data_IF_649328935734
#
_entry.id   IF_649328935734
#
_cell.length_a   1.000
_cell.length_b   1.000
_cell.length_c   1.000
_cell.angle_alpha   90.00
_cell.angle_beta   90.00
_cell.angle_gamma   90.00
#
_symmetry.space_group_name_H-M   'P 1'
#
loop_
_entity.id
_entity.type
_entity.pdbx_description
1 polymer ?
#
# COMPACT_ATOMS: atom_id res chain seq x y z
N UNK A 1 -24.44 -81.37 26.49
CA UNK A 1 -23.89 -80.04 27.21
C UNK A 1 -24.50 -79.24 28.10
N UNK A 2 -24.11 -79.32 29.57
CA UNK A 2 -25.23 -78.79 30.46
C UNK A 2 -24.84 -76.96 30.01
N UNK A 3 -26.47 -76.23 30.79
CA UNK A 3 -26.91 -75.14 30.28
C UNK A 3 -25.61 -74.11 30.53
N UNK A 4 -24.86 -74.49 31.50
CA UNK A 4 -23.92 -73.53 32.02
C UNK A 4 -22.61 -73.53 31.53
N UNK A 5 -22.23 -74.66 30.82
CA UNK A 5 -21.12 -74.63 29.71
C UNK A 5 -21.52 -73.24 28.44
N UNK A 6 -22.54 -73.99 28.17
CA UNK A 6 -23.06 -73.56 26.63
C UNK A 6 -23.27 -71.91 27.30
N UNK A 7 -23.58 -71.23 28.23
CA UNK A 7 -23.69 -69.90 28.52
C UNK A 7 -22.25 -69.30 28.56
N UNK A 8 -21.67 -69.54 29.12
CA UNK A 8 -20.12 -69.58 29.28
C UNK A 8 -18.90 -69.52 28.09
N UNK A 9 -19.51 -70.57 27.15
CA UNK A 9 -19.16 -70.56 25.87
C UNK A 9 -19.35 -69.43 24.85
N UNK A 10 -21.11 -69.02 25.20
CA UNK A 10 -21.46 -67.97 24.29
C UNK A 10 -20.87 -66.47 24.55
N UNK A 11 -20.56 -66.57 26.22
CA UNK A 11 -20.54 -65.32 26.59
C UNK A 11 -18.81 -65.19 26.35
N UNK A 12 -18.09 -65.98 26.25
CA UNK A 12 -16.48 -66.24 25.60
C UNK A 12 -16.47 -65.56 23.91
N UNK A 13 -17.40 -66.37 23.32
CA UNK A 13 -17.10 -65.70 22.06
C UNK A 13 -17.54 -64.52 21.86
N UNK A 14 -18.57 -63.49 22.77
CA UNK A 14 -18.97 -62.24 22.14
C UNK A 14 -17.82 -61.70 22.83
N UNK A 15 -17.21 -61.67 24.00
CA UNK A 15 -16.28 -61.04 24.49
C UNK A 15 -15.18 -61.08 22.53
N UNK A 16 -14.97 -62.82 22.39
CA UNK A 16 -13.74 -62.39 21.29
C UNK A 16 -14.15 -61.66 20.39
N UNK A 17 -15.39 -61.84 19.49
CA UNK A 17 -15.90 -60.70 18.53
C UNK A 17 -15.94 -59.48 18.70
N UNK A 18 -16.19 -59.05 19.95
CA UNK A 18 -15.46 -57.52 20.77
C UNK A 18 -14.25 -56.88 20.10
N UNK A 19 -13.07 -57.69 21.11
CA UNK A 19 -11.81 -57.63 20.89
C UNK A 19 -11.45 -57.67 19.46
N UNK A 20 -12.20 -58.86 18.46
CA UNK A 20 -11.85 -58.76 17.11
C UNK A 20 -12.14 -57.26 16.40
N UNK A 21 -13.71 -57.08 16.95
CA UNK A 21 -13.98 -55.33 16.43
C UNK A 21 -13.16 -53.86 16.49
N UNK A 22 -12.57 -54.25 18.07
CA UNK A 22 -11.88 -52.91 18.32
C UNK A 22 -11.10 -53.36 17.67
N UNK A 23 -9.94 -54.27 17.51
CA UNK A 23 -8.74 -54.75 16.83
C UNK A 23 -9.15 -54.01 15.26
N UNK A 24 -9.49 -54.47 14.66
CA UNK A 24 -10.20 -54.37 13.28
C UNK A 24 -10.59 -52.62 13.42
N UNK A 25 -11.32 -52.03 14.00
CA UNK A 25 -11.32 -50.79 14.06
C UNK A 25 -10.11 -49.93 14.45
N UNK A 26 -9.41 -50.10 15.55
CA UNK A 26 -7.89 -49.57 15.64
C UNK A 26 -7.20 -49.70 14.55
N UNK A 27 -6.80 -51.00 13.64
CA UNK A 27 -6.20 -50.76 11.94
C UNK A 27 -6.53 -50.25 11.17
N UNK A 28 -7.92 -50.39 11.14
CA UNK A 28 -8.66 -49.42 10.22
C UNK A 28 -8.60 -47.63 10.60
N UNK A 29 -8.77 -47.15 11.78
CA UNK A 29 -8.31 -45.84 11.97
C UNK A 29 -6.86 -45.50 12.29
N UNK A 30 -5.95 -46.12 12.55
CA UNK A 30 -4.17 -46.55 12.01
C UNK A 30 -3.67 -46.31 10.78
N UNK A 31 -4.36 -46.93 9.67
CA UNK A 31 -3.95 -47.28 8.50
C UNK A 31 -4.75 -45.54 8.25
N UNK A 32 -5.75 -45.05 8.43
CA UNK A 32 -6.34 -43.67 8.08
C UNK A 32 -5.69 -42.54 8.23
N UNK A 33 -5.45 -43.03 9.72
CA UNK A 33 -4.20 -41.57 9.97
C UNK A 33 -2.94 -41.66 9.40
N UNK A 34 -2.19 -43.10 9.44
CA UNK A 34 -0.97 -42.78 8.14
C UNK A 34 -1.22 -42.78 6.62
N UNK A 35 -2.47 -42.96 6.49
CA UNK A 35 -2.43 -42.53 4.39
C UNK A 35 -2.50 -40.58 4.80
N UNK A 36 -3.51 -39.90 6.00
CA UNK A 36 -3.32 -38.92 6.04
C UNK A 36 -1.94 -38.25 6.25
N UNK A 37 -1.14 -38.37 7.22
CA UNK A 37 0.03 -38.03 7.23
C UNK A 37 1.27 -38.14 6.58
N UNK A 38 0.97 -39.03 5.71
CA UNK A 38 1.87 -39.44 4.36
C UNK A 38 1.60 -38.36 3.62
N UNK A 39 0.20 -38.09 3.25
CA UNK A 39 -0.75 -37.36 2.97
C UNK A 39 0.13 -35.59 2.80
N UNK A 40 -0.33 -35.48 3.78
CA UNK A 40 0.55 -34.07 5.17
C UNK A 40 2.13 -33.71 4.46
N UNK A 41 2.60 -34.77 4.91
CA UNK A 41 3.91 -34.63 4.81
C UNK A 41 4.85 -34.37 2.92
N UNK A 42 3.88 -34.94 2.34
CA UNK A 42 3.94 -34.46 0.72
C UNK A 42 4.02 -32.89 0.70
N UNK A 43 2.10 -32.96 1.10
CA UNK A 43 2.19 -31.71 0.63
C UNK A 43 2.92 -30.60 1.55
N UNK A 44 3.29 -30.76 2.73
CA UNK A 44 4.26 -29.86 3.21
C UNK A 44 5.59 -29.74 2.77
N UNK A 45 6.28 -31.16 1.93
CA UNK A 45 7.47 -31.04 1.59
C UNK A 45 7.02 -30.49 0.20
N UNK A 46 6.36 -30.14 -0.87
CA UNK A 46 6.01 -29.30 -1.90
C UNK A 46 5.82 -28.09 -1.56
N UNK A 47 5.41 -27.17 -0.43
CA UNK A 47 5.59 -25.95 -0.18
C UNK A 47 7.20 -25.87 0.13
N UNK A 48 7.80 -26.54 0.73
CA UNK A 48 9.00 -26.41 1.53
C UNK A 48 10.29 -26.22 -0.07
N UNK A 49 9.97 -26.76 -1.24
CA UNK A 49 10.26 -26.99 -2.31
C UNK A 49 10.19 -25.66 -3.10
N UNK A 50 8.80 -25.46 -3.26
CA UNK A 50 8.72 -24.19 -4.11
C UNK A 50 8.30 -22.31 -2.96
N UNK A 51 8.17 -22.72 -1.92
CA UNK A 51 7.52 -21.43 -1.17
C UNK A 51 6.53 -20.87 -1.24
N UNK A 52 5.31 -21.77 -2.19
CA UNK A 52 4.27 -21.22 -3.13
C UNK A 52 3.48 -22.30 -2.65
N UNK A 53 1.98 -21.61 -2.91
CA UNK A 53 1.18 -22.83 -2.47
C UNK A 53 0.78 -23.94 -4.03
N UNK A 54 0.89 -24.99 -4.35
CA UNK A 54 0.95 -25.20 -5.34
C UNK A 54 -0.36 -25.64 -6.46
N UNK A 55 -1.42 -25.02 -5.83
CA UNK A 55 -2.85 -24.29 -5.64
C UNK A 55 -2.88 -23.15 -6.35
N UNK A 56 -3.77 -22.91 -7.17
CA UNK A 56 -3.42 -21.32 -7.96
C UNK A 56 -4.89 -21.41 -8.56
N UNK A 57 -4.98 -20.25 -8.99
CA UNK A 57 -6.75 -19.54 -9.52
C UNK A 57 -7.11 -20.43 -10.96
N UNK A 58 -5.65 -20.97 -11.70
CA UNK A 58 -5.30 -22.03 -13.23
C UNK A 58 -5.65 -23.61 -12.43
N UNK A 59 -6.00 -23.85 -11.16
CA UNK A 59 -6.20 -25.26 -10.88
C UNK A 59 -7.27 -25.69 -11.11
N UNK A 60 -7.55 -26.58 -12.26
CA UNK A 60 -9.15 -27.21 -12.49
C UNK A 60 -9.51 -27.61 -10.75
N UNK A 61 -10.81 -26.56 -10.64
CA UNK A 61 -11.69 -26.86 -9.52
C UNK A 61 -11.56 -26.28 -8.27
N UNK A 62 -10.30 -25.40 -8.29
CA UNK A 62 -10.00 -24.91 -7.04
C UNK A 62 -10.99 -23.76 -6.73
N UNK A 63 -11.39 -23.30 -5.70
CA UNK A 63 -12.44 -22.40 -4.89
C UNK A 63 -11.50 -21.46 -4.80
N UNK A 64 -11.74 -20.22 -4.68
CA UNK A 64 -10.98 -19.09 -4.17
C UNK A 64 -11.71 -19.19 -2.35
N UNK A 65 -10.97 -18.51 -1.96
CA UNK A 65 -11.32 -17.91 -0.43
C UNK A 65 -10.04 -16.64 0.22
N UNK A 66 -11.26 -15.68 0.52
CA UNK A 66 -10.62 -14.58 1.36
C UNK A 66 -10.68 -14.91 2.73
N UNK A 67 -9.63 -15.10 3.57
CA UNK A 67 -9.71 -14.53 5.04
C UNK A 67 -9.35 -13.40 4.94
N UNK A 68 -9.79 -12.63 5.66
CA UNK A 68 -9.82 -11.01 5.97
C UNK A 68 -8.92 -11.13 7.21
N UNK A 69 -8.20 -9.92 7.71
CA UNK A 69 -7.32 -9.26 8.76
C UNK A 69 -8.28 -9.33 9.65
N UNK A 70 -7.58 -10.04 10.94
CA UNK A 70 -8.01 -11.15 12.20
C UNK A 70 -8.65 -11.28 12.06
N UNK A 71 -9.85 -12.13 11.31
CA UNK A 71 -10.67 -13.34 11.62
C UNK A 71 -9.83 -14.78 12.51
N UNK A 72 -11.12 -14.99 13.05
CA UNK A 72 -10.74 -16.08 13.95
C UNK A 72 -11.67 -17.78 13.21
N UNK A 73 -10.37 -18.63 13.74
CA UNK A 73 -10.61 -19.41 13.34
C UNK A 73 -12.42 -20.11 12.53
N UNK A 74 -13.11 -19.48 13.86
CA UNK A 74 -15.10 -19.93 13.59
C UNK A 74 -15.27 -18.88 12.13
N UNK A 75 -14.54 -17.71 12.06
CA UNK A 75 -14.94 -17.19 10.64
C UNK A 75 -14.52 -17.79 9.13
N UNK A 76 -13.32 -18.29 9.61
CA UNK A 76 -12.79 -19.04 8.79
C UNK A 76 -13.64 -20.35 8.30
N UNK A 77 -13.97 -21.05 9.51
CA UNK A 77 -15.14 -21.67 8.98
C UNK A 77 -16.37 -21.96 8.26
N UNK A 78 -17.04 -20.95 8.85
CA UNK A 78 -17.76 -20.21 8.04
C UNK A 78 -17.82 -19.71 6.65
N UNK A 79 -16.62 -19.28 6.38
CA UNK A 79 -16.18 -19.07 5.15
C UNK A 79 -16.08 -20.29 4.22
N UNK A 80 -15.31 -20.93 5.01
CA UNK A 80 -15.18 -22.51 3.75
C UNK A 80 -16.57 -23.43 3.98
N UNK A 81 -17.60 -23.23 4.72
CA UNK A 81 -18.91 -23.62 4.98
C UNK A 81 -19.49 -23.09 3.67
N UNK A 82 -19.22 -21.82 3.43
CA UNK A 82 -20.25 -21.06 2.62
C UNK A 82 -19.91 -20.76 1.26
N UNK A 83 -18.50 -21.64 1.04
CA UNK A 83 -17.73 -21.62 -0.20
C UNK A 83 -18.16 -23.21 -0.62
N UNK A 84 -18.49 -24.40 0.09
CA UNK A 84 -18.90 -25.52 0.18
C UNK A 84 -18.11 -26.47 0.39
N UNK A 85 -16.53 -26.30 1.09
CA UNK A 85 -15.56 -26.66 1.44
C UNK A 85 -15.62 -27.51 2.10
N UNK A 86 -16.30 -27.30 3.46
CA UNK A 86 -16.58 -27.97 4.67
C UNK A 86 -18.05 -28.17 4.72
N UNK A 87 -18.49 -29.21 5.55
CA UNK A 87 -19.92 -29.22 5.90
C UNK A 87 -20.11 -28.87 7.57
N UNK A 88 -19.22 -28.79 8.56
CA UNK A 88 -19.08 -28.87 9.55
C UNK A 88 -18.34 -27.76 10.36
N UNK A 89 -19.08 -26.52 10.73
CA UNK A 89 -17.97 -26.07 11.53
C UNK A 89 -16.98 -26.08 12.49
N UNK A 90 -17.91 -26.62 13.48
CA UNK A 90 -17.33 -27.15 15.26
C UNK A 90 -16.81 -28.21 14.65
N UNK A 91 -16.53 -29.04 13.34
CA UNK A 91 -15.72 -30.25 13.55
C UNK A 91 -14.26 -29.43 12.96
N UNK A 92 -14.47 -28.66 12.15
CA UNK A 92 -13.62 -28.24 11.41
C UNK A 92 -12.27 -27.22 12.94
N UNK A 93 -13.05 -26.38 13.46
CA UNK A 93 -12.98 -25.54 14.54
C UNK A 93 -12.07 -26.37 15.91
N UNK A 94 -12.73 -27.51 16.11
CA UNK A 94 -12.14 -28.66 16.64
C UNK A 94 -11.04 -29.33 16.41
N UNK A 95 -10.58 -29.64 15.75
CA UNK A 95 -9.95 -30.17 14.39
C UNK A 95 -8.60 -29.57 14.63
N UNK A 96 -8.77 -28.10 14.30
CA UNK A 96 -7.73 -27.39 14.18
C UNK A 96 -7.02 -26.74 15.35
N UNK A 97 -7.84 -26.66 16.54
CA UNK A 97 -6.94 -26.88 17.62
C UNK A 97 -6.24 -27.93 18.24
N UNK A 98 -7.18 -29.15 18.25
CA UNK A 98 -5.99 -30.51 18.50
C UNK A 98 -4.58 -29.99 17.32
N UNK A 99 -4.91 -29.70 16.54
CA UNK A 99 -3.81 -30.09 15.21
C UNK A 99 -3.04 -29.05 15.60
N UNK A 100 -3.40 -27.52 16.34
CA UNK A 100 -2.40 -26.54 16.48
C UNK A 100 -2.72 -25.47 15.44
N UNK A 101 -3.24 -25.56 14.28
CA UNK A 101 -3.48 -24.37 13.38
C UNK A 101 -4.33 -23.09 14.05
N UNK A 102 -5.14 -23.58 15.08
CA UNK A 102 -5.39 -22.33 15.59
C UNK A 102 -4.94 -21.28 15.75
N UNK A 103 -5.25 -19.87 15.54
CA UNK A 103 -4.29 -18.52 15.17
C UNK A 103 -3.35 -18.74 14.38
N UNK A 104 -2.75 -19.82 13.66
CA UNK A 104 -1.64 -19.57 12.83
C UNK A 104 -2.16 -19.19 11.36
N UNK A 105 -3.54 -19.35 10.67
CA UNK A 105 -3.89 -18.98 9.62
C UNK A 105 -3.65 -17.58 9.27
N UNK A 106 -2.94 -17.82 7.79
CA UNK A 106 -2.86 -16.15 7.21
C UNK A 106 -4.07 -15.86 6.54
N UNK A 107 -4.08 -14.30 6.98
CA UNK A 107 -4.87 -13.31 6.15
C UNK A 107 -4.52 -13.14 4.34
N UNK A 108 -5.45 -13.30 3.37
CA UNK A 108 -5.44 -13.14 1.72
C UNK A 108 -6.21 -14.43 1.27
N UNK A 109 -5.92 -14.05 -0.01
CA UNK A 109 -6.50 -14.74 -1.05
C UNK A 109 -5.97 -16.39 -1.08
N UNK A 110 -6.20 -17.70 -0.86
CA UNK A 110 -6.25 -18.84 -0.95
C UNK A 110 -6.98 -19.39 -1.87
N UNK A 111 -6.95 -20.53 -2.07
CA UNK A 111 -7.12 -21.74 -3.37
C UNK A 111 -7.10 -22.76 -2.89
N UNK A 112 -8.51 -23.55 -2.93
CA UNK A 112 -8.52 -25.16 -2.11
C UNK A 112 -9.44 -25.51 -3.01
N UNK A 113 -9.29 -27.25 -3.03
CA UNK A 113 -9.80 -28.09 -3.67
C UNK A 113 -11.07 -29.02 -2.87
N UNK A 114 -11.87 -29.33 -3.50
CA UNK A 114 -13.26 -29.58 -2.48
C UNK A 114 -12.99 -31.03 -1.94
N UNK A 115 -12.28 -31.61 -2.39
CA UNK A 115 -11.93 -33.07 -1.93
C UNK A 115 -10.30 -33.15 -1.16
N UNK A 116 -10.12 -32.12 -0.50
CA UNK A 116 -8.85 -31.78 0.53
C UNK A 116 -9.71 -32.69 2.00
N UNK A 117 -8.81 -33.23 2.28
CA UNK A 117 -9.03 -32.88 3.98
C UNK A 117 -9.42 -31.77 4.69
N UNK A 118 -9.90 -31.65 6.38
CA UNK A 118 -9.62 -30.55 6.99
C UNK A 118 -8.23 -30.23 7.47
N UNK A 119 -7.57 -31.20 7.27
CA UNK A 119 -5.51 -30.87 7.84
C UNK A 119 -5.01 -30.09 6.62
N UNK A 120 -5.21 -30.99 5.28
CA UNK A 120 -4.87 -30.29 4.05
C UNK A 120 -5.27 -29.24 3.78
N UNK A 121 -6.87 -28.45 3.95
CA UNK A 121 -7.20 -27.12 4.21
C UNK A 121 -6.24 -26.06 5.19
N UNK A 122 -6.26 -26.70 6.17
CA UNK A 122 -5.61 -25.77 7.32
C UNK A 122 -3.95 -25.79 6.94
N UNK A 123 -3.52 -26.75 6.46
CA UNK A 123 -2.06 -26.61 5.94
C UNK A 123 -1.73 -25.11 4.64
N UNK A 124 -2.48 -25.26 3.98
CA UNK A 124 -2.91 -24.31 3.09
C UNK A 124 -3.01 -22.98 3.37
N UNK A 125 -4.10 -22.79 4.44
CA UNK A 125 -4.20 -21.71 4.90
C UNK A 125 -3.50 -20.93 5.97
N UNK A 126 -2.51 -21.54 6.27
CA UNK A 126 -1.08 -21.49 7.53
C UNK A 126 -0.20 -21.08 6.47
N UNK A 127 -0.12 -21.04 4.97
CA UNK A 127 0.59 -20.17 4.46
C UNK A 127 0.27 -19.13 3.84
N UNK A 128 1.49 -18.63 3.45
CA UNK A 128 1.64 -16.59 2.72
C UNK A 128 0.64 -17.14 1.55
N UNK A 129 -0.74 -16.83 1.33
CA UNK A 129 -1.02 -15.98 0.11
C UNK A 129 -0.15 -15.70 -1.33
N UNK A 130 -0.43 -16.11 -2.86
CA UNK A 130 -0.08 -15.31 -3.54
C UNK A 130 -0.57 -14.20 -3.08
N UNK A 131 0.73 -13.33 -3.34
CA UNK A 131 0.48 -11.51 -3.33
C UNK A 131 1.56 -11.07 -4.69
N UNK A 132 0.96 -10.33 -5.36
CA UNK A 132 0.92 -8.84 -6.47
C UNK A 132 2.30 -8.21 -6.08
N UNK A 133 3.02 -7.96 -6.66
CA UNK A 133 4.10 -6.74 -6.32
C UNK A 133 3.42 -5.33 -7.42
N UNK A 134 2.76 -4.39 -6.66
CA UNK A 134 3.14 -3.39 -7.23
C UNK A 134 3.97 -2.35 -6.87
N UNK A 135 4.54 -1.34 -7.66
CA UNK A 135 5.27 -0.80 -7.87
C UNK A 135 5.07 0.96 -7.98
N UNK A 136 5.14 1.92 -7.43
CA UNK A 136 4.58 3.40 -7.02
C UNK A 136 5.60 4.42 -6.85
N UNK A 137 5.71 4.83 -7.79
CA UNK A 137 7.06 6.09 -8.58
C UNK A 137 6.72 7.35 -8.01
N UNK A 138 7.87 7.67 -6.76
CA UNK A 138 7.87 9.33 -6.49
C UNK A 138 7.43 10.19 -7.31
N UNK A 139 6.60 10.76 -7.21
CA UNK A 139 5.84 12.24 -8.02
C UNK A 139 4.58 11.59 -8.73
N UNK A 140 3.85 10.51 -8.86
CA UNK A 140 2.56 10.03 -8.74
C UNK A 140 1.72 10.38 -7.69
N UNK A 141 0.09 10.99 -9.08
CA UNK A 141 -0.92 11.51 -7.95
C UNK A 141 -1.38 10.19 -7.72
N UNK A 142 -2.39 10.24 -6.61
CA UNK A 142 -3.45 9.13 -6.11
C UNK A 142 -4.11 8.65 -7.03
N UNK A 143 -4.68 9.58 -7.94
CA UNK A 143 -5.22 8.81 -9.12
C UNK A 143 -4.35 7.52 -10.26
N UNK A 144 -3.29 8.53 -10.17
CA UNK A 144 -1.81 7.62 -11.04
C UNK A 144 -1.98 6.08 -10.08
N UNK A 145 -2.09 6.22 -8.70
CA UNK A 145 -1.47 5.44 -8.10
C UNK A 145 -2.77 4.23 -7.84
N UNK A 146 -3.95 4.85 -7.70
CA UNK A 146 -5.13 3.94 -8.24
C UNK A 146 -5.41 3.01 -9.03
N UNK A 147 -5.11 3.98 -10.40
CA UNK A 147 -5.04 2.91 -11.81
C UNK A 147 -3.71 2.30 -12.27
N UNK A 148 -2.76 2.11 -11.27
CA UNK A 148 -1.62 1.15 -11.46
C UNK A 148 -2.23 0.19 -10.53
N UNK A 149 -2.90 0.63 -9.68
CA UNK A 149 -3.07 -1.01 -9.01
C UNK A 149 -4.81 -1.98 -9.71
N UNK A 150 -5.47 -1.14 -10.31
CA UNK A 150 -6.19 -1.77 -11.42
C UNK A 150 -5.32 -2.23 -12.78
N UNK A 151 -4.40 -1.81 -13.46
CA UNK A 151 -3.61 -2.57 -13.90
C UNK A 151 -2.94 -3.34 -13.85
N UNK A 152 -2.24 -3.94 -12.43
CA UNK A 152 -2.04 -4.59 -11.50
C UNK A 152 -2.57 -6.06 -11.41
N UNK A 153 -4.29 -5.96 -11.82
CA UNK A 153 -5.44 -6.72 -11.36
C UNK A 153 -6.31 -6.91 -10.43
N UNK A 154 -5.24 -5.84 -9.44
CA UNK A 154 -6.35 -6.13 -8.22
C UNK A 154 -7.96 -5.63 -7.68
N UNK A 155 -8.75 -6.37 -6.99
CA UNK A 155 -10.19 -6.36 -7.28
C UNK A 155 -10.72 -5.63 -6.02
N UNK A 156 -10.80 -4.46 -6.06
CA UNK A 156 -11.11 -3.31 -5.58
C UNK A 156 -12.46 -2.17 -5.58
N UNK A 157 -13.16 -1.99 -5.05
CA UNK A 157 -14.11 -1.01 -5.23
C UNK A 157 -13.67 0.64 -5.91
N UNK A 158 -12.86 0.67 -7.13
CA UNK A 158 -12.20 2.31 -6.99
C UNK A 158 -13.43 3.42 -6.59
N UNK A 159 -14.48 3.76 -6.10
CA UNK A 159 -14.99 4.39 -6.06
C UNK A 159 -15.63 4.81 -4.98
N UNK A 160 -15.03 3.30 -3.65
CA UNK A 160 -14.98 3.68 -2.16
C UNK A 160 -13.93 3.77 -1.81
N UNK A 161 -12.83 3.55 -2.80
CA UNK A 161 -11.11 4.02 -2.39
C UNK A 161 -11.28 4.96 -2.12
N UNK A 162 -11.89 5.62 -3.38
CA UNK A 162 -11.89 7.43 -3.61
C UNK A 162 -12.25 7.72 -2.36
N UNK A 163 -13.39 7.51 -1.86
CA UNK A 163 -14.31 8.49 -0.66
C UNK A 163 -13.55 7.80 0.29
N UNK A 164 -13.19 6.85 0.35
CA UNK A 164 -11.61 6.75 1.96
C UNK A 164 -10.82 7.20 1.96
N UNK A 165 -10.00 8.03 0.71
CA UNK A 165 -8.62 8.74 0.78
C UNK A 165 -8.98 10.11 0.76
N UNK A 166 -10.31 10.22 0.63
CA UNK A 166 -11.20 11.55 0.77
C UNK A 166 -11.32 11.98 2.64
N UNK A 167 -11.83 10.53 3.39
CA UNK A 167 -11.73 10.34 5.14
C UNK A 167 -10.69 9.77 5.76
N UNK A 168 -9.47 10.69 5.87
CA UNK A 168 -8.39 10.33 6.99
C UNK A 168 -8.83 10.42 8.25
N UNK A 169 -9.97 10.68 9.04
CA UNK A 169 -10.70 10.39 9.83
C UNK A 169 -10.95 8.94 10.28
N UNK A 170 -10.62 8.21 9.65
CA UNK A 170 -10.84 6.88 9.08
C UNK A 170 -9.73 5.68 10.01
N UNK A 171 -8.62 6.97 9.55
CA UNK A 171 -7.45 6.13 9.99
C UNK A 171 -6.66 6.84 11.75
N UNK A 172 -7.23 7.05 12.43
CA UNK A 172 -7.04 8.12 13.70
C UNK A 172 -5.90 7.48 14.43
N UNK A 173 -5.26 6.06 14.33
CA UNK A 173 -4.06 5.20 14.78
C UNK A 173 -3.15 5.91 14.25
N UNK A 174 -3.00 6.78 13.05
CA UNK A 174 -1.58 7.25 12.61
C UNK A 174 -1.31 8.64 13.16
N UNK A 175 -0.21 9.03 13.75
CA UNK A 175 0.37 10.31 13.95
C UNK A 175 0.12 11.10 13.37
N UNK A 176 0.40 11.37 11.88
CA UNK A 176 0.40 11.96 11.03
C UNK A 176 -1.13 12.84 10.42
N UNK A 177 -1.89 12.21 10.61
CA UNK A 177 -3.42 11.95 10.42
C UNK A 177 -4.23 13.49 10.64
N UNK A 178 -3.75 13.72 12.36
CA UNK A 178 -4.73 14.66 12.53
C UNK A 178 -3.69 16.19 12.03
N UNK A 179 -2.81 16.02 11.75
CA UNK A 179 -2.11 16.71 11.26
C UNK A 179 -2.63 17.31 9.53
N UNK A 180 -3.49 16.84 9.12
CA UNK A 180 -3.55 17.03 7.52
C UNK A 180 -4.72 17.56 7.48
N UNK A 181 -4.52 18.76 7.14
CA UNK A 181 -5.72 20.07 7.21
C UNK A 181 -6.50 20.25 5.83
N UNK A 182 -7.97 20.04 6.31
CA UNK A 182 -8.96 20.56 5.54
C UNK A 182 -9.10 22.09 4.51
N UNK A 183 -8.01 22.46 3.23
CA UNK A 183 -8.48 23.34 3.09
C UNK A 183 -9.17 23.60 1.95
N UNK A 184 -10.41 24.55 2.23
CA UNK A 184 -10.60 24.88 0.85
C UNK A 184 -10.45 24.87 -0.46
N UNK A 185 -10.82 23.47 -1.53
CA UNK A 185 -9.85 23.11 -2.94
C UNK A 185 -9.63 22.12 -3.05
N UNK A 186 -8.94 21.73 -1.77
CA UNK A 186 -7.94 19.96 -1.40
C UNK A 186 -8.91 19.17 -2.08
N UNK A 187 -8.00 18.26 -2.88
CA UNK A 187 -8.66 17.21 -4.31
C UNK A 187 -8.56 15.85 -3.23
N UNK A 188 -7.70 15.92 -3.14
CA UNK A 188 -7.59 14.32 -2.29
C UNK A 188 -6.86 14.88 -0.65
N UNK A 189 -7.43 14.21 0.46
CA UNK A 189 -6.98 14.38 2.01
C UNK A 189 -5.23 13.55 1.98
N UNK A 190 -5.15 12.42 1.01
CA UNK A 190 -4.43 11.46 1.53
C UNK A 190 -3.07 11.52 0.73
N UNK A 191 -3.57 12.21 -0.53
CA UNK A 191 -2.68 12.48 -1.13
C UNK A 191 -1.18 13.00 -0.80
N UNK A 192 -0.23 12.82 -1.26
CA UNK A 192 1.07 12.98 -0.33
C UNK A 192 1.71 12.30 0.79
N UNK A 193 0.58 11.03 1.14
CA UNK A 193 0.82 10.57 2.80
C UNK A 193 0.79 8.57 2.18
N UNK A 194 0.54 8.56 0.40
CA UNK A 194 0.61 7.26 0.23
C UNK A 194 2.11 6.98 -0.12
N UNK A 195 2.53 6.37 0.64
CA UNK A 195 4.40 6.63 -0.31
C UNK A 195 4.75 5.87 -0.89
N UNK A 196 5.30 6.47 -1.71
CA UNK A 196 5.76 5.82 -3.27
C UNK A 196 6.82 4.71 -3.13
N UNK A 197 6.80 3.59 -3.26
CA UNK A 197 7.41 1.83 -2.62
C UNK A 197 7.33 0.66 -3.30
N UNK A 198 7.48 0.02 -3.72
CA UNK A 198 6.71 -1.69 -3.96
C UNK A 198 6.27 -1.92 -3.08
N UNK A 199 5.00 -2.24 -2.76
CA UNK A 199 4.24 -2.91 -1.87
C UNK A 199 3.82 -4.49 -2.83
N UNK A 200 3.50 -5.73 -1.45
CA UNK A 200 2.80 -7.06 -2.13
C UNK A 200 1.67 -6.41 -1.54
N UNK A 201 0.40 -7.14 -2.01
CA UNK A 201 -0.86 -6.79 -2.05
C UNK A 201 -1.56 -8.27 -2.01
N UNK A 202 -2.37 -8.31 -1.48
CA UNK A 202 -3.33 -9.32 -1.81
C UNK A 202 -4.21 -8.93 -3.15
N UNK A 203 -4.48 -10.03 -3.78
CA UNK A 203 -5.44 -9.41 -5.42
C UNK A 203 -7.00 -8.68 -4.88
N UNK A 204 -7.23 -9.44 -3.87
CA UNK A 204 -8.73 -9.39 -2.82
C UNK A 204 -8.90 -8.20 -1.97
N UNK A 205 -7.31 -7.37 -1.53
CA UNK A 205 -7.44 -6.34 -0.55
C UNK A 205 -8.31 -5.66 -0.66
N UNK A 206 -9.17 -5.39 0.51
CA UNK A 206 -10.14 -4.25 0.84
C UNK A 206 -9.40 -2.85 0.66
N UNK A 207 -10.40 -1.82 0.72
CA UNK A 207 -10.01 -0.51 0.23
C UNK A 207 -9.27 -0.30 1.81
N UNK A 208 -9.55 -0.52 2.47
CA UNK A 208 -9.07 -0.05 4.08
C UNK A 208 -7.59 -0.99 3.80
N UNK A 209 -7.70 -1.88 3.76
CA UNK A 209 -6.38 -2.25 4.20
C UNK A 209 -5.51 -2.07 3.27
N UNK A 210 -6.06 -2.02 1.14
CA UNK A 210 -4.90 -1.27 1.12
C UNK A 210 -4.31 0.31 1.25
N UNK A 211 -5.36 1.35 2.09
CA UNK A 211 -5.19 2.81 2.40
C UNK A 211 -3.85 2.42 3.87
N UNK A 212 -4.20 1.15 4.44
CA UNK A 212 -3.41 0.57 6.15
C UNK A 212 -1.94 0.47 5.33
N UNK A 213 -1.96 -0.18 4.58
CA UNK A 213 -0.76 -0.68 3.77
C UNK A 213 0.47 0.28 3.61
N UNK A 214 0.06 1.42 2.92
CA UNK A 214 0.45 2.54 2.32
C UNK A 214 0.81 3.21 3.77
N UNK A 215 0.02 3.74 4.71
CA UNK A 215 0.05 4.41 5.48
C UNK A 215 1.13 4.06 6.86
N UNK A 216 1.09 2.88 6.72
CA UNK A 216 1.99 2.07 7.50
C UNK A 216 3.38 2.22 7.44
N UNK A 217 3.62 2.48 6.15
CA UNK A 217 4.99 2.65 5.36
C UNK A 217 5.18 4.31 5.73
N UNK A 218 4.53 4.79 5.36
CA UNK A 218 3.95 6.34 5.67
C UNK A 218 4.72 6.20 6.98
N UNK A 219 3.94 6.14 7.83
CA UNK A 219 4.49 6.64 9.75
C UNK A 219 5.60 5.89 9.67
N UNK A 220 6.29 4.59 9.31
CA UNK A 220 7.44 4.41 9.69
C UNK A 220 8.76 5.31 8.87
N UNK A 221 8.56 5.55 7.45
CA UNK A 221 9.49 6.60 7.14
C UNK A 221 9.29 7.68 7.79
N UNK A 222 8.48 8.66 8.39
CA UNK A 222 8.14 9.44 9.32
C UNK A 222 9.43 9.60 10.36
N UNK A 223 8.57 8.95 10.96
CA UNK A 223 9.01 8.16 12.43
C UNK A 223 11.58 8.17 12.22
N UNK A 224 11.34 7.23 10.92
CA UNK A 224 12.81 6.75 10.33
C UNK A 224 13.60 7.74 10.18
N UNK A 225 12.83 9.04 9.62
CA UNK A 225 13.35 10.43 9.16
C UNK A 225 13.37 11.26 10.62
N UNK A 226 12.57 11.21 11.59
CA UNK A 226 12.58 11.98 12.45
C UNK A 226 11.78 13.71 11.90
N UNK A 227 10.83 13.17 10.95
CA UNK A 227 10.47 14.42 10.04
C UNK A 227 9.26 14.85 10.88
N UNK A 228 8.70 14.39 12.11
CA UNK A 228 7.65 15.15 13.48
C UNK A 228 8.51 16.25 13.61
N UNK A 229 9.41 16.28 14.23
CA UNK A 229 10.29 16.87 14.87
C UNK A 229 11.08 18.01 14.64
N UNK A 230 12.00 17.41 13.11
CA UNK A 230 12.42 18.57 12.10
C UNK A 230 11.33 19.43 11.74
N UNK A 231 10.14 19.53 11.36
CA UNK A 231 9.06 20.12 11.19
C UNK A 231 8.77 20.79 12.02
N UNK A 232 8.32 20.45 13.49
CA UNK A 232 8.38 21.52 14.60
C UNK A 232 9.98 22.35 14.89
N UNK A 233 11.07 21.76 14.58
CA UNK A 233 12.27 22.54 14.56
C UNK A 233 12.51 23.84 13.46
N UNK A 234 11.75 23.55 12.06
CA UNK A 234 11.37 24.22 11.11
C UNK A 234 10.46 25.40 11.40
N UNK A 235 9.63 25.42 12.46
CA UNK A 235 8.68 25.91 12.53
C UNK A 235 7.44 26.01 11.26
N UNK A 236 7.29 24.93 10.94
CA UNK A 236 6.52 24.31 9.71
C UNK A 236 5.46 23.36 9.95
N UNK A 237 4.41 23.12 9.79
CA UNK A 237 3.13 21.71 9.96
C UNK A 237 4.26 20.93 8.87
N UNK A 238 3.60 19.62 9.62
CA UNK A 238 4.11 18.21 8.63
C UNK A 238 3.43 18.09 7.28
N UNK A 239 2.10 18.63 7.09
CA UNK A 239 1.30 19.08 6.25
C UNK A 239 1.77 20.21 5.10
N UNK A 240 2.10 21.16 5.22
CA UNK A 240 2.72 22.08 4.65
C UNK A 240 4.13 21.66 3.86
N UNK A 241 5.04 20.99 4.81
CA UNK A 241 6.17 20.25 4.25
C UNK A 241 6.42 19.54 3.41
N UNK A 242 5.12 18.57 3.07
CA UNK A 242 4.85 17.08 2.30
C UNK A 242 4.02 18.36 1.15
N UNK A 243 3.27 19.02 1.34
CA UNK A 243 2.74 19.94 0.17
C UNK A 243 3.62 20.82 -0.75
N UNK A 244 4.96 21.58 0.00
CA UNK A 244 5.79 22.02 -1.01
C UNK A 244 6.81 20.80 -1.27
N UNK A 245 6.78 19.94 -0.79
CA UNK A 245 7.75 18.66 -0.83
C UNK A 245 7.56 18.11 -2.55
N UNK A 246 5.74 18.10 -2.45
CA UNK A 246 5.38 17.92 -3.75
C UNK A 246 5.66 18.46 -4.79
N UNK A 247 5.85 19.51 -5.02
CA UNK A 247 5.86 20.45 -5.96
C UNK A 247 7.48 20.89 -6.49
N UNK A 248 8.56 20.36 -5.25
CA UNK A 248 9.76 20.04 -5.18
C UNK A 248 10.02 19.29 -5.81
N UNK A 249 9.25 17.68 -5.45
CA UNK A 249 9.69 16.52 -6.54
C UNK A 249 9.73 16.83 -7.78
N UNK A 250 8.48 17.60 -8.18
CA UNK A 250 8.42 17.86 -9.79
C UNK A 250 8.88 18.75 -10.18
N UNK A 251 9.69 19.81 -9.45
CA UNK A 251 10.92 21.15 -10.38
C UNK A 251 12.26 20.31 -10.39
N UNK A 252 12.69 19.80 -9.84
CA UNK A 252 13.92 19.44 -10.52
C UNK A 252 14.90 18.44 -10.26
N UNK A 253 16.20 17.79 -10.00
CA UNK A 253 16.96 16.90 -10.20
C UNK A 253 16.95 16.42 -8.86
N UNK A 254 17.02 15.52 -8.54
CA UNK A 254 17.68 14.98 -6.75
C UNK A 254 18.80 15.88 -6.57
N UNK A 255 19.74 16.25 -7.07
CA UNK A 255 20.98 16.97 -6.59
C UNK A 255 20.39 18.49 -6.24
N UNK A 256 19.10 18.96 -6.49
CA UNK A 256 19.53 20.64 -6.42
C UNK A 256 17.89 20.63 -5.78
N UNK A 257 16.77 19.73 -5.48
CA UNK A 257 16.21 19.61 -4.57
C UNK A 257 16.06 20.77 -3.32
N UNK A 258 17.18 20.20 -2.80
CA UNK A 258 17.60 21.63 -1.62
C UNK A 258 17.62 22.84 -1.88
N UNK A 259 18.16 23.42 -2.94
CA UNK A 259 18.37 24.60 -3.59
C UNK A 259 16.72 25.05 -3.86
N UNK A 260 16.35 24.39 -4.68
CA UNK A 260 14.74 24.86 -5.10
C UNK A 260 14.31 24.71 -4.47
N UNK A 261 13.80 23.95 -2.94
CA UNK A 261 13.21 24.18 -1.60
C UNK A 261 13.31 25.30 -1.13
N UNK A 262 14.84 25.95 -1.02
CA UNK A 262 15.39 27.00 -0.62
C UNK A 262 14.13 28.18 -1.10
N UNK A 263 14.70 28.37 -2.35
CA UNK A 263 14.28 29.46 -3.02
C UNK A 263 12.58 29.42 -2.75
N UNK A 264 11.70 28.45 -2.87
CA UNK A 264 10.00 28.56 -2.51
C UNK A 264 9.94 28.73 -1.08
N UNK A 265 11.07 28.45 -0.13
CA UNK A 265 11.12 28.73 1.50
C UNK A 265 11.20 30.57 1.33
N UNK A 266 12.32 30.84 0.76
CA UNK A 266 13.01 32.53 0.49
C UNK A 266 11.20 33.07 -0.07
N UNK A 267 10.66 32.94 -1.01
CA UNK A 267 9.30 33.33 -1.50
C UNK A 267 8.35 33.05 -0.23
N UNK A 268 8.06 31.88 -0.30
CA UNK A 268 6.88 31.97 1.04
C UNK A 268 7.03 32.83 2.14
N UNK A 269 8.30 32.93 2.89
CA UNK A 269 8.87 34.15 3.84
C UNK A 269 8.91 35.70 3.27
N UNK A 270 8.87 36.14 1.87
CA UNK A 270 8.28 37.16 1.45
C UNK A 270 7.18 37.16 1.04
N UNK A 271 6.05 36.92 1.22
CA UNK A 271 4.58 36.50 0.52
C UNK A 271 4.61 36.48 -0.75
N UNK A 272 5.83 36.12 -1.42
CA UNK A 272 5.83 36.22 -3.20
C UNK A 272 4.92 34.73 -3.33
N UNK A 273 4.28 34.56 -4.64
CA UNK A 273 3.58 33.75 -4.84
C UNK A 273 4.73 32.86 -5.39
N UNK A 274 4.72 31.61 -5.36
CA UNK A 274 5.25 30.11 -5.83
C UNK A 274 5.79 30.21 -7.64
N UNK A 275 4.58 30.07 -8.25
CA UNK A 275 4.83 30.63 -9.64
C UNK A 275 5.47 28.85 -9.95
N UNK A 276 4.55 27.79 -9.51
CA UNK A 276 5.67 26.60 -9.65
C UNK A 276 4.64 26.23 -10.89
N UNK A 277 5.30 25.53 -12.09
CA UNK A 277 4.33 25.23 -13.09
C UNK A 277 3.85 23.90 -13.05
N UNK A 278 4.94 23.16 -12.32
CA UNK A 278 3.69 21.77 -11.57
C UNK A 278 2.51 22.03 -11.20
N UNK A 279 2.34 22.87 -10.60
CA UNK A 279 1.44 23.16 -9.76
C UNK A 279 -0.07 23.42 -10.83
N UNK A 280 0.11 23.87 -11.85
CA UNK A 280 -0.44 24.15 -13.21
C UNK A 280 -1.04 23.13 -13.75
N UNK A 281 0.31 22.26 -13.84
CA UNK A 281 0.54 20.90 -14.61
C UNK A 281 -0.23 19.72 -14.05
N UNK A 282 -0.74 19.69 -12.66
CA UNK A 282 -1.38 18.87 -11.89
C UNK A 282 -2.84 19.34 -12.17
N UNK A 283 -3.01 20.47 -12.55
CA UNK A 283 -4.68 20.74 -12.93
C UNK A 283 -4.79 20.05 -14.78
N UNK A 284 -4.31 20.06 -15.43
CA UNK A 284 -3.76 20.00 -16.75
C UNK A 284 -3.79 19.00 -17.21
N UNK A 285 -3.20 17.82 -16.46
CA UNK A 285 -3.23 16.02 -16.16
C UNK A 285 -4.82 15.88 -15.97
N UNK A 286 -5.45 16.23 -14.83
CA UNK A 286 -6.50 16.45 -13.86
C UNK A 286 -7.76 16.43 -15.05
N UNK A 287 -7.53 17.59 -16.83
CA UNK A 287 -8.52 17.84 -17.66
C UNK A 287 -7.91 16.71 -18.65
N UNK A 288 -7.33 15.79 -18.40
CA UNK A 288 -6.70 15.31 -19.48
C UNK A 288 -5.85 15.91 -20.89
N UNK A 289 -4.81 16.68 -20.62
CA UNK A 289 -4.10 17.58 -21.21
C UNK A 289 -2.46 16.93 -20.91
N UNK A 290 -1.90 16.60 -21.69
CA UNK A 290 -0.41 16.57 -21.60
C UNK A 290 0.46 18.31 -20.75
N UNK A 291 1.53 17.05 -19.58
CA UNK A 291 2.05 18.63 -19.08
C UNK A 291 2.71 19.08 -20.03
N UNK A 292 3.02 20.40 -19.54
CA UNK A 292 4.03 21.11 -20.31
C UNK A 292 5.14 22.13 -19.77
N UNK A 293 6.34 22.32 -20.50
CA UNK A 293 7.12 23.10 -19.96
C UNK A 293 6.84 24.51 -20.68
N UNK A 294 7.45 25.68 -19.55
CA UNK A 294 7.07 27.01 -20.09
C UNK A 294 5.55 27.59 -20.61
N UNK A 295 4.74 27.26 -19.99
CA UNK A 295 3.41 27.82 -20.16
C UNK A 295 3.32 29.43 -20.61
N UNK A 296 2.53 29.47 -21.27
CA UNK A 296 2.12 30.75 -21.90
C UNK A 296 1.06 31.27 -21.08
N UNK A 297 0.81 33.16 -20.74
CA UNK A 297 0.15 33.62 -19.93
C UNK A 297 -1.41 32.91 -20.06
N UNK A 298 -1.81 32.78 -21.48
CA UNK A 298 -3.20 32.43 -21.71
C UNK A 298 -3.49 30.75 -20.86
N UNK A 299 -2.23 30.17 -21.01
CA UNK A 299 -2.52 28.38 -20.35
C UNK A 299 -2.43 28.65 -18.79
N UNK A 300 -2.04 30.04 -18.27
CA UNK A 300 -1.60 30.04 -17.11
C UNK A 300 -3.19 30.43 -16.15
N UNK A 301 -4.15 31.09 -17.42
CA UNK A 301 -5.16 31.63 -17.16
C UNK A 301 -6.30 31.08 -17.06
N UNK A 302 -5.79 29.74 -17.92
CA UNK A 302 -6.79 29.15 -17.63
C UNK A 302 -8.02 28.47 -16.90
N UNK A 303 -6.61 28.72 -15.54
CA UNK A 303 -7.16 27.59 -14.26
C UNK A 303 -6.69 28.90 -13.32
N UNK A 304 -6.68 30.47 -13.66
CA UNK A 304 -6.60 31.51 -12.97
C UNK A 304 -7.59 31.54 -11.69
N UNK A 305 -8.70 30.54 -11.78
CA UNK A 305 -10.04 30.73 -10.15
C UNK A 305 -9.21 29.63 -9.43
N UNK A 306 -8.31 28.39 -9.53
CA UNK A 306 -8.39 27.17 -9.14
C UNK A 306 -7.08 27.54 -7.96
N UNK A 307 -7.41 27.11 -6.75
CA UNK A 307 -6.33 27.76 -5.75
C UNK A 307 -5.29 26.49 -5.43
N UNK A 308 -5.14 26.02 -6.66
CA UNK A 308 -3.72 25.33 -6.52
C UNK A 308 -2.84 25.66 -7.85
N UNK A 309 -3.34 26.97 -8.69
CA UNK A 309 -2.50 28.00 -9.84
C UNK A 309 -1.76 28.88 -8.78
N UNK A 310 -0.55 28.23 -8.68
CA UNK A 310 0.29 29.36 -7.76
C UNK A 310 1.05 30.81 -8.19
N UNK A 311 0.44 30.39 -9.69
CA UNK A 311 0.83 32.40 -10.42
C UNK A 311 -0.13 33.08 -10.00
N UNK A 312 -1.16 32.77 -9.31
CA UNK A 312 -2.61 33.44 -9.21
C UNK A 312 -2.69 33.92 -7.49
N UNK A 313 -2.41 32.51 -6.71
CA UNK A 313 -2.77 32.27 -5.33
C UNK A 313 -0.99 32.39 -4.48
N UNK A 314 -1.23 33.14 -3.54
CA UNK A 314 -0.10 33.11 -2.60
C UNK A 314 0.10 31.93 -1.76
N UNK A 315 1.01 31.55 -1.54
CA UNK A 315 1.57 30.64 -0.70
C UNK A 315 1.24 29.00 -1.23
N UNK A 316 0.94 28.57 -0.54
CA UNK A 316 1.20 26.60 -0.68
C UNK A 316 -0.58 26.68 -1.02
N UNK A 317 -0.39 25.79 -2.50
CA UNK A 317 -1.87 25.41 -2.76
C UNK A 317 -2.72 24.25 -1.44
N UNK A 318 -3.61 24.51 -2.01
CA UNK A 318 -4.88 23.92 -0.39
C UNK A 318 -4.12 21.99 -0.57
N UNK A 319 -3.26 21.12 -1.30
CA UNK A 319 -3.27 19.93 -0.66
C UNK A 319 -1.69 19.88 -1.90
N UNK A 320 -1.24 18.52 -1.33
CA UNK A 320 -0.21 18.27 -2.48
C UNK A 320 -0.51 17.57 -3.57
N UNK A 321 0.62 18.10 -4.42
CA UNK A 321 0.22 17.66 -6.07
C UNK A 321 0.64 16.40 -6.56
N UNK A 322 1.27 15.77 -5.40
CA UNK A 322 1.44 14.01 -5.84
C UNK A 322 1.92 13.50 -4.60
N UNK A 323 2.71 11.94 -4.27
CA UNK A 323 3.76 11.77 -3.49
C UNK A 323 4.90 11.57 -4.09
N UNK A 324 5.88 12.47 -3.05
CA UNK A 324 6.54 12.86 -2.87
C UNK A 324 7.42 11.58 -2.38
N UNK A 325 8.78 11.59 -2.83
CA UNK A 325 9.75 10.83 -2.22
C UNK A 325 10.61 11.43 -0.79
N UNK A 326 11.57 10.82 -0.81
CA UNK A 326 12.76 10.84 0.74
C UNK A 326 13.58 12.16 0.38
N UNK A 327 13.84 12.25 -0.62
CA UNK A 327 15.07 13.38 -1.31
C UNK A 327 13.97 14.84 -1.18
N UNK A 328 12.85 14.80 -1.46
CA UNK A 328 11.77 15.63 -1.98
C UNK A 328 11.70 16.41 -0.38
N UNK A 329 10.88 15.57 0.84
CA UNK A 329 11.13 15.74 1.80
C UNK A 329 12.04 16.29 2.46
N UNK A 330 13.24 15.92 2.46
CA UNK A 330 14.05 15.84 3.07
C UNK A 330 14.27 17.19 2.68
N UNK A 331 14.67 17.70 1.54
CA UNK A 331 14.93 18.95 0.83
C UNK A 331 13.84 20.34 1.28
N UNK A 332 12.96 20.14 1.90
CA UNK A 332 12.56 20.95 2.66
C UNK A 332 12.51 20.99 3.80
N UNK A 333 13.12 19.67 4.62
CA UNK A 333 13.18 19.79 5.70
C UNK A 333 14.64 20.38 6.55
N UNK A 334 15.57 19.86 5.82
CA UNK A 334 17.00 20.12 5.10
C UNK A 334 17.64 21.37 4.19
N UNK A 335 16.66 22.74 3.85
CA UNK A 335 16.84 23.18 2.33
C UNK A 335 18.34 23.56 2.72
N UNK A 336 18.99 24.15 1.72
CA UNK A 336 20.20 24.64 1.82
C UNK A 336 20.14 25.86 2.37
N UNK A 337 21.42 26.02 3.03
CA UNK A 337 21.46 27.10 3.91
C UNK A 337 22.91 27.95 3.41
N UNK A 338 23.62 28.97 4.08
CA UNK A 338 24.79 30.22 3.73
C UNK A 338 25.78 28.81 3.69
N UNK A 339 25.61 27.66 4.52
CA UNK A 339 27.04 27.14 4.95
C UNK A 339 27.19 26.39 3.72
N UNK A 340 26.10 25.68 3.46
CA UNK A 340 26.39 24.72 2.11
C UNK A 340 25.96 25.15 0.71
N UNK A 341 25.41 26.40 0.96
CA UNK A 341 25.32 27.74 -0.72
C UNK A 341 25.30 28.57 -0.47
N UNK A 342 26.41 29.12 -0.73
CA UNK A 342 26.64 31.35 -0.72
C UNK A 342 25.86 31.28 -1.62
N UNK A 343 24.81 32.56 -0.17
CA UNK A 343 23.79 33.26 -1.03
C UNK A 343 22.68 32.59 -1.08
N UNK A 344 22.19 31.37 -0.20
CA UNK A 344 21.33 30.59 -0.23
C UNK A 344 20.07 31.32 0.20
N UNK A 345 20.13 32.63 1.36
CA UNK A 345 18.70 33.65 1.66
C UNK A 345 18.44 34.64 0.79
N UNK A 346 19.20 34.85 -0.30
CA UNK A 346 18.88 35.54 -1.50
C UNK A 346 18.53 35.57 -2.66
N UNK A 347 18.52 33.71 -3.14
CA UNK A 347 17.79 33.44 -4.59
C UNK A 347 16.55 33.20 -4.17
N UNK A 348 15.85 33.82 -5.28
CA UNK A 348 14.55 33.94 -5.26
C UNK A 348 13.84 33.41 -6.44
N UNK A 349 15.23 33.19 -7.79
CA UNK A 349 14.28 32.94 -8.93
C UNK A 349 15.35 31.26 -9.31
N UNK A 350 14.63 30.40 -9.86
CA UNK A 350 15.52 29.38 -10.83
C UNK A 350 14.84 29.29 -12.27
N UNK A 351 15.63 28.68 -12.86
CA UNK A 351 14.66 27.72 -13.90
C UNK A 351 15.38 26.78 -14.81
N UNK A 352 15.07 25.93 -15.54
CA UNK A 352 15.56 24.23 -16.27
C UNK A 352 16.46 25.10 -17.43
N UNK A 353 17.72 24.54 -17.40
CA UNK A 353 18.54 24.45 -18.58
C UNK A 353 18.61 24.25 -19.83
N UNK A 354 17.73 23.06 -19.77
CA UNK A 354 17.12 22.03 -21.13
C UNK A 354 18.30 21.28 -21.23
N UNK A 355 19.26 21.39 -20.02
CA UNK A 355 20.27 20.26 -19.89
C UNK A 355 20.31 19.13 -18.33
N UNK A 356 18.84 18.78 -17.94
CA UNK A 356 18.82 18.35 -16.81
C UNK A 356 19.21 19.39 -15.75
N UNK A 357 19.89 20.43 -15.45
CA UNK A 357 19.99 21.19 -14.39
C UNK A 357 19.32 22.23 -14.42
N UNK A 358 19.48 23.09 -12.69
CA UNK A 358 19.00 24.36 -12.93
C UNK A 358 20.02 25.48 -12.51
N UNK A 359 19.60 26.53 -13.14
CA UNK A 359 19.78 27.69 -12.96
C UNK A 359 19.82 28.46 -11.89
N UNK A 360 20.26 29.28 -11.11
CA UNK A 360 19.44 30.39 -9.70
C UNK A 360 19.90 31.56 -10.09
N UNK A 361 18.86 32.03 -10.19
CA UNK A 361 18.54 34.21 -9.76
C UNK A 361 18.52 34.70 -8.33
N UNK A 362 19.46 35.99 -8.29
CA UNK A 362 18.84 37.10 -7.18
C UNK A 362 17.75 38.08 -7.84
N UNK A 363 17.44 38.11 -8.80
CA UNK A 363 16.49 39.17 -9.57
C UNK A 363 15.53 38.77 -10.64
N UNK A 364 14.89 39.17 -10.75
CA UNK A 364 13.53 38.79 -12.11
C UNK A 364 14.57 39.12 -13.55
N UNK A 365 15.09 40.32 -13.24
CA UNK A 365 15.45 40.43 -14.96
C UNK A 365 16.35 39.77 -14.66
N UNK A 366 17.92 39.08 -13.93
CA UNK A 366 18.63 38.09 -14.34
C UNK A 366 17.73 36.74 -14.74
N UNK A 367 16.54 36.22 -13.96
CA UNK A 367 15.98 35.41 -14.23
C UNK A 367 15.28 35.69 -15.87
N UNK A 368 14.84 36.50 -16.23
CA UNK A 368 14.26 36.69 -17.09
C UNK A 368 15.00 36.54 -18.86
N UNK A 369 16.79 37.19 -18.46
CA UNK A 369 17.54 37.06 -19.20
C UNK A 369 17.89 35.40 -19.28
N UNK A 370 18.59 34.52 -18.46
CA UNK A 370 18.75 32.81 -18.38
C UNK A 370 17.70 32.70 -18.93
N UNK A 371 16.02 32.47 -18.84
CA UNK A 371 14.93 31.72 -19.27
C UNK A 371 15.02 32.05 -20.79
N UNK A 372 15.04 32.97 -21.10
CA UNK A 372 14.74 33.38 -22.46
C UNK A 372 15.68 32.75 -23.88
N UNK A 373 17.00 32.90 -22.95
CA UNK A 373 18.44 32.15 -23.15
C UNK A 373 18.16 30.13 -23.55
N UNK A 374 17.40 30.01 -22.41
CA UNK A 374 17.58 28.56 -22.54
C UNK A 374 16.15 27.61 -23.26
N UNK A 375 15.56 28.94 -23.53
CA UNK A 375 14.04 28.33 -24.55
C UNK A 375 14.83 28.89 -25.56
N UNK A 376 15.81 29.52 -26.04
CA UNK A 376 16.24 29.77 -27.16
C UNK A 376 16.96 28.72 -27.51
N UNK A 377 17.87 28.17 -26.52
CA UNK A 377 19.02 27.00 -27.27
C UNK A 377 17.92 25.37 -26.77
N UNK A 378 16.60 25.33 -26.49
CA UNK A 378 15.72 24.35 -26.57
C UNK A 378 14.88 23.85 -27.90
N UNK A 379 14.65 25.25 -28.44
CA UNK A 379 13.28 25.05 -30.06
C UNK A 379 15.22 24.85 -31.44
N UNK A 380 16.45 24.96 -30.85
CA UNK A 380 17.43 25.01 -31.77
C UNK A 380 17.53 23.24 -31.69
#
# INVERSE_FOLDING_TARGET
MPRKVRKILTFLAIIVVLIAAVLVGFFLGFRYVREQDQRLESLSESFDREGISPITADTDGAVEIYIAQQSDTGDIAETLKDSGLIKNTFAYELISKFNGFDGQYQYGTHYLLPDMSYDEMMLILTRQPKQIAVTFYEGMTYEQMRDTMIDAGMRFNPDLLDEMVMRPSLFTDYSFISGIEEHPGREWLLQGYLWPDTYLFDINSTEQEIIRIFLNNTESKFKEGNYYERAEHQGVSLDDAIILASIVQSEGTISEMNKIARVFINRLLLEMPLQAEPTVNYLRVGDGKEPKLWMSEQELREYATNPYNTYYFNGLPPGPINSPGVVAIEAVLWPATERTWTGAESYLYFTATGKGTTDFSFTYEEHAEKTARYMAEYED
#
